data_IF_339634904533
#
_entry.id   IF_339634904533
#
_cell.length_a   1.000
_cell.length_b   1.000
_cell.length_c   1.000
_cell.angle_alpha   90.00
_cell.angle_beta   90.00
_cell.angle_gamma   90.00
#
_symmetry.space_group_name_H-M   'P 1'
#
loop_
_entity.id
_entity.type
_entity.pdbx_description
1 polymer ?
#
# COMPACT_ATOMS: atom_id res chain seq x y z
N UNK A 1 -8.55 6.51 15.05
CA UNK A 1 -8.60 5.18 14.30
C UNK A 1 -7.18 4.17 13.58
N UNK A 2 -6.73 5.45 12.43
CA UNK A 2 -5.77 5.12 11.90
C UNK A 2 -4.25 4.93 12.91
N UNK A 3 -4.45 5.01 14.24
CA UNK A 3 -3.02 4.81 15.09
C UNK A 3 -3.13 3.47 15.62
N UNK A 4 -4.21 2.60 15.46
CA UNK A 4 -4.20 1.11 15.59
C UNK A 4 -3.80 0.56 14.37
N UNK A 5 -4.36 1.03 13.44
CA UNK A 5 -3.59 0.45 11.89
C UNK A 5 -2.61 1.11 11.78
N UNK A 6 -1.28 1.47 12.29
CA UNK A 6 0.13 1.64 12.08
C UNK A 6 0.56 0.86 12.91
N UNK A 7 0.32 0.89 14.05
CA UNK A 7 1.42 0.35 15.26
C UNK A 7 1.42 -1.19 15.44
N UNK A 8 0.58 -1.68 14.65
CA UNK A 8 0.48 -3.10 14.04
C UNK A 8 0.94 -3.71 12.65
N UNK A 9 1.81 -3.96 12.40
CA UNK A 9 3.05 -3.79 11.44
C UNK A 9 1.90 -5.28 10.23
N UNK A 10 1.08 -5.87 10.83
CA UNK A 10 0.41 -6.78 9.48
C UNK A 10 -0.97 -6.31 9.37
N UNK A 11 -1.37 -5.52 10.65
CA UNK A 11 -2.70 -4.58 9.90
C UNK A 11 -2.41 -3.49 8.94
N UNK A 12 -1.19 -2.97 9.22
CA UNK A 12 -0.60 -1.96 8.26
C UNK A 12 0.19 -2.76 6.37
N UNK A 13 0.11 -3.65 6.73
CA UNK A 13 0.38 -4.43 5.43
C UNK A 13 -0.49 -5.33 4.67
N UNK A 14 -1.38 -5.35 5.71
CA UNK A 14 -3.25 -5.55 5.31
C UNK A 14 -4.10 -4.66 4.63
N UNK A 15 -3.88 -3.39 5.14
CA UNK A 15 -4.51 -2.59 4.55
C UNK A 15 -3.81 -1.90 3.09
N UNK A 16 -2.73 -2.01 2.93
CA UNK A 16 -1.50 -2.03 2.11
C UNK A 16 -2.36 -2.81 0.63
N UNK A 17 -2.26 -4.16 1.20
CA UNK A 17 -2.73 -5.18 0.42
C UNK A 17 -4.34 -4.93 -0.28
N UNK A 18 -4.95 -4.79 0.60
CA UNK A 18 -6.67 -4.64 0.59
C UNK A 18 -6.71 -3.56 -0.54
N UNK A 19 -5.63 -2.30 -0.48
CA UNK A 19 -5.96 -1.03 -1.72
C UNK A 19 -5.53 -1.81 -2.99
N UNK A 20 -4.05 -2.51 -2.65
CA UNK A 20 -3.39 -2.81 -4.43
C UNK A 20 -4.72 -3.85 -4.93
N UNK A 21 -5.38 -4.85 -3.90
CA UNK A 21 -6.34 -5.97 -4.00
C UNK A 21 -7.55 -4.81 -4.75
N UNK A 22 -8.05 -3.81 -4.41
CA UNK A 22 -9.40 -2.90 -4.91
C UNK A 22 -9.16 -2.82 -6.31
N UNK A 23 -7.41 -1.95 -6.41
CA UNK A 23 -7.20 -1.06 -7.58
C UNK A 23 -6.91 -2.16 -9.14
N UNK A 24 -6.10 -3.68 -8.60
CA UNK A 24 -6.37 -4.85 -9.57
C UNK A 24 -7.49 -5.20 -10.19
N UNK A 25 -8.58 -5.46 -9.12
CA UNK A 25 -9.94 -5.28 -9.45
C UNK A 25 -10.36 -4.69 -9.95
N UNK A 26 -10.58 -3.36 -10.25
CA UNK A 26 -11.04 -2.45 -10.83
C UNK A 26 -10.20 -1.78 -12.26
N UNK A 27 -8.89 -2.00 -12.27
CA UNK A 27 -8.04 -1.55 -13.57
C UNK A 27 -7.85 -3.16 -14.33
N UNK A 28 -7.69 -4.11 -13.72
CA UNK A 28 -6.81 -5.26 -14.36
C UNK A 28 -5.42 -5.46 -14.07
N UNK A 29 -4.85 -4.50 -13.42
CA UNK A 29 -3.46 -4.23 -12.84
C UNK A 29 -3.65 -2.84 -12.01
N UNK A 30 -1.63 -3.35 -11.45
CA UNK A 30 -1.83 -2.04 -10.74
C UNK A 30 -0.55 -1.43 -11.74
N UNK A 31 -1.04 0.31 -11.51
CA UNK A 31 -0.96 0.93 -12.39
C UNK A 31 0.85 0.98 -11.98
N UNK A 32 1.98 1.68 -12.67
CA UNK A 32 3.23 2.02 -12.23
C UNK A 32 3.64 3.06 -11.36
N UNK A 33 2.41 4.22 -11.53
CA UNK A 33 2.10 5.12 -10.84
C UNK A 33 2.20 4.43 -8.84
N UNK A 34 2.13 3.19 -8.62
CA UNK A 34 1.53 2.99 -7.75
C UNK A 34 2.49 2.13 -7.13
N UNK A 35 3.47 1.43 -7.91
CA UNK A 35 4.57 0.46 -8.15
C UNK A 35 5.92 0.75 -8.07
N UNK A 36 5.86 1.56 -9.32
CA UNK A 36 7.38 2.30 -9.48
C UNK A 36 8.16 3.85 -8.56
N UNK A 37 9.20 3.53 -8.24
CA UNK A 37 9.79 4.03 -7.64
C UNK A 37 10.26 5.27 -7.68
N UNK A 38 10.86 5.29 -8.71
CA UNK A 38 10.79 6.68 -9.77
C UNK A 38 9.65 7.36 -11.02
N UNK A 39 8.15 7.13 -10.47
CA UNK A 39 6.91 7.36 -11.35
C UNK A 39 7.40 8.52 -11.09
N UNK A 40 7.18 9.56 -12.34
CA UNK A 40 7.05 10.75 -12.14
C UNK A 40 5.76 11.19 -12.00
N UNK A 41 4.92 12.11 -10.63
CA UNK A 41 4.11 12.80 -10.37
C UNK A 41 3.30 11.83 -9.81
N UNK A 42 3.73 10.87 -9.81
CA UNK A 42 3.29 9.60 -8.48
C UNK A 42 2.73 10.53 -7.34
N UNK A 43 1.19 9.91 -6.79
CA UNK A 43 0.65 10.95 -5.65
C UNK A 43 0.66 9.50 -4.37
N UNK A 44 1.39 8.36 -5.18
CA UNK A 44 1.41 7.48 -3.94
C UNK A 44 2.59 7.99 -2.85
N UNK A 45 2.63 7.38 -1.79
CA UNK A 45 4.04 7.38 -0.95
C UNK A 45 5.14 6.49 -1.45
N UNK A 46 6.31 7.18 -1.40
CA UNK A 46 7.68 6.05 -1.20
C UNK A 46 7.01 4.61 -0.47
N UNK A 47 6.52 4.47 0.33
CA UNK A 47 6.59 3.44 1.86
C UNK A 47 5.51 2.99 0.62
N UNK A 48 4.07 3.34 0.35
CA UNK A 48 3.53 2.16 -0.09
C UNK A 48 3.68 1.75 -1.69
N UNK A 49 4.23 2.24 -2.34
CA UNK A 49 5.20 1.91 -3.88
C UNK A 49 5.38 0.65 -3.85
N UNK A 50 6.94 1.00 -2.33
CA UNK A 50 7.70 -0.26 -2.01
C UNK A 50 7.02 -1.44 -1.62
N UNK A 51 5.88 -1.44 -0.74
CA UNK A 51 5.07 -2.50 -0.33
C UNK A 51 4.25 -3.32 -1.49
N UNK A 52 3.44 -2.23 -2.37
CA UNK A 52 2.49 -2.60 -3.49
C UNK A 52 4.11 -2.99 -4.16
N UNK A 53 5.20 -3.20 -4.92
CA UNK A 53 5.92 -3.58 -5.71
C UNK A 53 6.90 -4.77 -4.93
N UNK A 54 6.90 -5.40 -3.65
CA UNK A 54 6.98 -6.15 -3.38
C UNK A 54 5.85 -7.42 -3.01
N UNK A 55 4.51 -6.97 -3.20
CA UNK A 55 3.26 -7.34 -3.11
C UNK A 55 3.33 -8.30 -4.45
N UNK A 56 3.98 -7.70 -5.53
CA UNK A 56 3.68 -7.90 -7.07
C UNK A 56 4.43 -9.37 -7.26
N UNK A 57 5.43 -9.25 -6.80
CA UNK A 57 6.55 -10.66 -6.61
C UNK A 57 6.03 -12.07 -6.44
N UNK A 58 4.86 -11.91 -6.02
CA UNK A 58 4.26 -13.40 -5.65
C UNK A 58 3.68 -14.16 -4.22
N UNK A 59 4.68 -13.24 -3.19
CA UNK A 59 4.45 -13.76 -2.20
C UNK A 59 3.99 -12.38 -1.50
N UNK A 60 2.89 -12.38 -0.48
CA UNK A 60 2.17 -11.90 0.69
C UNK A 60 3.53 -11.18 1.52
N UNK A 61 4.11 -12.36 2.00
CA UNK A 61 4.74 -12.60 3.17
C UNK A 61 6.12 -11.75 3.34
N UNK A 62 6.85 -11.42 1.55
CA UNK A 62 7.76 -10.53 1.48
C UNK A 62 6.93 -8.85 1.64
N UNK A 63 6.10 -8.50 1.92
CA UNK A 63 5.37 -7.43 1.95
C UNK A 63 5.15 -7.15 3.40
N UNK A 64 4.70 -8.30 3.88
CA UNK A 64 4.51 -8.11 5.50
C UNK A 64 6.06 -8.08 6.29
N UNK A 65 7.13 -8.93 5.90
CA UNK A 65 8.31 -8.81 6.71
C UNK A 65 9.09 -7.33 6.05
N UNK A 66 8.88 -6.84 5.08
CA UNK A 66 8.94 -5.13 4.69
C UNK A 66 8.18 -4.30 5.56
N UNK A 67 7.26 -4.42 5.66
CA UNK A 67 5.86 -3.86 6.40
C UNK A 67 6.63 -3.88 8.27
N UNK A 68 6.97 -4.61 8.54
CA UNK A 68 7.99 -5.37 9.85
C UNK A 68 9.31 -4.33 10.28
N UNK A 69 10.10 -4.11 8.85
CA UNK A 69 11.06 -3.24 8.83
C UNK A 69 11.25 -1.71 8.82
N UNK A 70 9.84 -1.38 8.73
CA UNK A 70 9.50 0.03 8.57
C UNK A 70 9.00 0.60 9.95
N UNK A 71 9.76 2.14 9.97
CA UNK A 71 9.05 2.90 11.45
C UNK A 71 7.65 2.78 11.33
N UNK A 72 7.50 3.62 12.02
CA UNK A 72 5.69 3.75 12.55
C UNK A 72 5.25 5.55 11.21
N UNK A 73 6.40 5.85 11.22
CA UNK A 73 6.19 7.08 10.36
C UNK A 73 5.70 6.62 8.83
N UNK A 74 7.10 5.81 8.48
CA UNK A 74 6.87 4.72 7.08
C UNK A 74 6.18 3.95 7.01
N UNK A 75 5.29 3.14 7.79
CA UNK A 75 4.13 2.73 7.82
C UNK A 75 2.66 3.67 8.27
N UNK A 76 2.66 4.51 8.60
CA UNK A 76 1.86 6.03 8.31
C UNK A 76 1.71 6.43 6.98
N UNK A 77 2.23 6.86 6.33
CA UNK A 77 2.35 7.00 4.97
C UNK A 77 1.68 6.33 4.42
N UNK A 78 1.96 4.75 4.54
CA UNK A 78 1.72 3.60 3.41
C UNK A 78 0.47 3.34 3.56
N UNK A 79 -0.37 3.12 4.79
CA UNK A 79 -1.46 2.94 4.95
C UNK A 79 -2.27 4.50 4.48
N UNK A 80 -1.86 5.66 5.07
CA UNK A 80 -2.78 6.73 4.47
C UNK A 80 -2.98 6.55 3.10
N UNK A 81 -1.82 6.93 2.06
CA UNK A 81 -2.20 6.36 0.63
C UNK A 81 -3.03 5.06 0.39
N UNK A 82 -2.96 4.20 0.93
CA UNK A 82 -3.69 3.05 0.67
C UNK A 82 -5.14 3.22 1.17
N UNK A 83 -5.59 4.01 2.50
CA UNK A 83 -6.84 4.35 2.50
C UNK A 83 -6.57 5.27 1.96
N UNK A 84 -6.72 6.61 1.22
CA UNK A 84 -6.51 7.31 0.21
C UNK A 84 -7.17 6.82 -1.05
N UNK A 85 -6.67 5.71 -1.54
CA UNK A 85 -7.05 5.01 -2.66
C UNK A 85 -8.67 3.90 -2.56
N UNK A 86 -7.92 3.92 -1.41
CA UNK A 86 -9.62 2.44 -0.99
C UNK A 86 -11.01 3.29 -1.21
N UNK A 87 -10.66 4.74 -0.33
CA UNK A 87 -11.89 6.09 -0.54
C UNK A 87 -12.33 5.67 -2.13
N UNK A 88 -10.84 6.51 -2.46
CA UNK A 88 -11.22 6.92 -3.88
C UNK A 88 -11.95 5.54 -4.95
N UNK A 89 -11.92 4.30 -4.56
CA UNK A 89 -12.75 3.46 -5.14
C UNK A 89 -14.02 3.05 -5.05
N UNK A 90 -14.55 3.67 -3.54
CA UNK A 90 -15.78 3.37 -3.81
C UNK A 90 -17.04 4.12 -4.77
N UNK A 91 -18.15 3.24 -5.23
CA UNK A 91 -19.02 3.95 -5.95
C UNK A 91 -20.18 5.31 -5.23
N UNK A 92 -20.28 5.83 -5.62
CA UNK A 92 -21.22 7.14 -5.12
C UNK A 92 -22.50 6.46 -5.08
#
# INVERSE_FOLDING_TARGET
>A
MLTFMVEDPATSARTVELACVAIHGMFGGLPQSMTDEHAPGSTSSPEFRRLARVGLDGENDAMFRECERMSLAQRRAAVNTAMDTLIGTMPY
#
